data_IF_558216863680
#
_entry.id   IF_558216863680
#
_cell.length_a   1.000
_cell.length_b   1.000
_cell.length_c   1.000
_cell.angle_alpha   90.00
_cell.angle_beta   90.00
_cell.angle_gamma   90.00
#
_symmetry.space_group_name_H-M   'P 1'
#
loop_
_entity.id
_entity.type
_entity.pdbx_description
1 polymer ?
#
# COMPACT_ATOMS: atom_id res chain seq x y z
N UNK A 1 39.19 -5.75 -42.47
CA UNK A 1 40.53 -6.28 -43.03
C UNK A 1 40.24 -7.45 -42.22
N UNK A 2 40.28 -8.62 -42.87
CA UNK A 2 39.96 -10.39 -42.65
C UNK A 2 39.16 -10.57 -41.45
N UNK A 3 38.32 -11.56 -42.07
CA UNK A 3 38.18 -12.79 -43.03
C UNK A 3 38.82 -13.95 -41.87
N UNK A 4 38.02 -14.69 -41.45
CA UNK A 4 38.14 -15.90 -41.88
C UNK A 4 36.91 -16.68 -41.99
N UNK A 5 36.81 -17.65 -42.53
CA UNK A 5 36.02 -18.97 -43.03
C UNK A 5 36.22 -20.18 -42.69
N UNK A 6 35.72 -20.98 -41.95
CA UNK A 6 36.08 -22.40 -42.35
C UNK A 6 34.64 -23.02 -41.97
N UNK A 7 34.25 -23.36 -43.21
CA UNK A 7 33.20 -24.66 -43.16
C UNK A 7 33.83 -25.82 -43.18
N UNK A 8 33.12 -26.64 -42.57
CA UNK A 8 33.31 -28.21 -42.66
C UNK A 8 31.81 -28.94 -42.67
N UNK A 9 31.68 -29.44 -43.42
CA UNK A 9 30.56 -30.61 -43.84
C UNK A 9 31.04 -31.86 -43.28
N UNK A 10 30.12 -32.91 -42.52
CA UNK A 10 29.95 -34.31 -42.68
C UNK A 10 28.98 -34.87 -42.64
N UNK A 11 28.68 -35.61 -43.83
CA UNK A 11 27.98 -36.82 -43.78
C UNK A 11 27.47 -37.58 -42.89
N UNK A 12 26.50 -38.05 -42.75
CA UNK A 12 25.68 -39.47 -43.15
C UNK A 12 25.90 -40.73 -42.19
N UNK A 13 24.81 -40.90 -41.49
CA UNK A 13 24.42 -42.09 -41.03
C UNK A 13 22.98 -42.53 -41.05
N UNK A 14 22.38 -43.02 -41.81
CA UNK A 14 20.63 -43.22 -41.73
C UNK A 14 20.99 -44.95 -40.84
N UNK A 15 20.31 -44.89 -39.66
CA UNK A 15 19.75 -45.97 -39.37
C UNK A 15 18.35 -46.63 -38.83
N UNK A 16 17.72 -47.37 -39.68
CA UNK A 16 16.15 -47.51 -39.70
C UNK A 16 16.05 -48.79 -38.65
N UNK A 17 15.25 -48.27 -37.63
CA UNK A 17 15.40 -49.22 -36.40
C UNK A 17 13.56 -48.90 -36.42
N UNK A 18 12.63 -49.74 -36.68
CA UNK A 18 10.98 -49.85 -36.76
C UNK A 18 11.23 -50.82 -35.33
N UNK A 19 10.94 -49.84 -34.65
CA UNK A 19 10.25 -50.86 -33.33
C UNK A 19 8.60 -50.47 -33.00
N UNK A 20 7.72 -50.97 -33.27
CA UNK A 20 6.75 -51.08 -32.84
C UNK A 20 6.29 -51.04 -31.15
N UNK A 21 5.28 -50.48 -30.45
CA UNK A 21 4.89 -49.82 -29.36
C UNK A 21 3.62 -49.70 -28.94
N UNK A 22 2.44 -50.33 -28.42
CA UNK A 22 1.24 -49.86 -28.40
C UNK A 22 0.84 -48.44 -27.97
N UNK A 23 -0.21 -47.80 -27.83
CA UNK A 23 -0.83 -46.50 -27.68
C UNK A 23 -1.43 -46.86 -26.35
N UNK A 24 -0.81 -46.12 -25.40
CA UNK A 24 -0.76 -45.86 -24.31
C UNK A 24 -1.51 -44.64 -23.89
N UNK A 25 -2.95 -45.02 -23.90
CA UNK A 25 -4.41 -43.66 -23.40
C UNK A 25 -3.75 -43.41 -22.43
N UNK A 26 -3.08 -42.27 -22.34
CA UNK A 26 -2.78 -40.93 -21.56
C UNK A 26 -3.86 -40.39 -21.28
N UNK A 27 -5.01 -40.24 -19.76
CA UNK A 27 -5.84 -39.58 -19.81
C UNK A 27 -5.02 -38.19 -19.40
N UNK A 28 -5.99 -37.35 -20.21
CA UNK A 28 -5.37 -35.89 -20.34
C UNK A 28 -5.39 -35.34 -18.19
N UNK A 29 -4.75 -34.95 -17.88
CA UNK A 29 -4.49 -34.44 -16.71
C UNK A 29 -5.09 -33.09 -16.84
N UNK A 30 -6.04 -32.54 -16.34
CA UNK A 30 -6.65 -31.25 -16.42
C UNK A 30 -5.92 -30.58 -15.02
N UNK A 31 -4.74 -29.80 -16.26
CA UNK A 31 -4.44 -28.80 -15.12
C UNK A 31 -5.69 -27.74 -15.07
N UNK A 32 -6.48 -28.05 -13.86
CA UNK A 32 -6.68 -27.18 -12.65
C UNK A 32 -6.42 -25.75 -12.70
N UNK A 33 -6.22 -24.79 -13.90
CA UNK A 33 -5.17 -23.58 -13.24
C UNK A 33 -6.74 -22.92 -11.91
N UNK A 34 -5.93 -23.05 -11.15
CA UNK A 34 -6.53 -22.40 -9.77
C UNK A 34 -6.50 -21.16 -10.57
N UNK A 35 -7.42 -20.24 -10.46
CA UNK A 35 -7.64 -19.11 -11.09
C UNK A 35 -8.06 -18.61 -9.25
N UNK A 36 -6.87 -18.06 -8.71
CA UNK A 36 -7.33 -17.24 -7.30
C UNK A 36 -8.21 -16.15 -7.95
N UNK A 37 -9.06 -16.23 -7.61
CA UNK A 37 -10.45 -15.23 -7.73
C UNK A 37 -10.03 -14.66 -6.66
N UNK A 38 -8.91 -13.32 -6.49
CA UNK A 38 -8.78 -12.57 -5.66
C UNK A 38 -10.88 -11.41 -5.23
N UNK A 39 -11.04 -12.09 -4.01
CA UNK A 39 -11.96 -11.71 -3.71
C UNK A 39 -11.65 -10.42 -3.39
N UNK A 40 -12.87 -9.43 -4.62
CA UNK A 40 -13.30 -8.25 -4.07
C UNK A 40 -13.46 -8.01 -2.81
N UNK A 41 -12.88 -7.66 -1.93
CA UNK A 41 -13.70 -7.40 -0.67
C UNK A 41 -14.39 -5.98 -1.18
N UNK A 42 -15.75 -6.23 -1.00
CA UNK A 42 -16.77 -4.75 -1.22
C UNK A 42 -16.43 -3.92 0.14
N UNK A 43 -15.36 -3.31 0.32
CA UNK A 43 -14.73 -2.58 1.61
C UNK A 43 -13.95 -1.63 1.65
N UNK A 44 -13.95 -1.28 2.34
CA UNK A 44 -12.55 -0.09 2.68
C UNK A 44 -11.32 -1.09 3.18
N UNK A 45 -10.28 -0.28 2.34
CA UNK A 45 -9.30 -1.31 2.81
C UNK A 45 -8.81 -1.26 3.96
N UNK A 46 -7.71 -2.28 4.73
CA UNK A 46 -7.99 -2.34 6.23
C UNK A 46 -6.59 -1.32 6.24
N UNK A 47 -6.84 -0.58 7.41
CA UNK A 47 -5.84 0.55 8.02
C UNK A 47 -5.01 -0.07 9.31
N UNK A 48 -3.79 0.04 8.57
CA UNK A 48 -2.59 -0.58 9.90
C UNK A 48 -2.00 0.73 10.49
N UNK A 49 -2.53 0.64 11.98
CA UNK A 49 -2.66 2.12 12.21
C UNK A 49 -1.04 1.59 13.57
N UNK A 50 0.17 2.54 13.64
CA UNK A 50 0.87 2.22 14.73
C UNK A 50 0.71 3.76 15.51
N UNK A 51 0.82 3.36 16.76
CA UNK A 51 0.88 4.48 17.44
C UNK A 51 1.38 3.93 18.83
N UNK A 52 1.54 4.40 19.99
CA UNK A 52 2.02 4.94 21.52
C UNK A 52 0.68 4.16 21.82
N UNK A 53 0.87 3.14 22.91
CA UNK A 53 -0.16 2.61 23.79
C UNK A 53 -0.94 3.23 24.61
N UNK A 54 -0.28 4.53 24.94
CA UNK A 54 -0.16 5.32 25.83
C UNK A 54 -1.23 6.73 25.58
N UNK A 55 -1.44 6.49 23.54
CA UNK A 55 -1.41 7.86 22.76
C UNK A 55 -3.58 7.85 22.82
N UNK A 56 -4.00 8.55 23.52
CA UNK A 56 -5.20 8.76 23.68
C UNK A 56 -6.18 9.22 22.27
N UNK A 57 -5.16 10.70 21.95
CA UNK A 57 -6.03 11.11 20.69
C UNK A 57 -6.12 10.13 19.36
N UNK A 58 -4.50 9.57 19.95
CA UNK A 58 -4.62 8.38 18.29
C UNK A 58 -6.17 7.50 18.42
N UNK A 59 -6.34 7.23 19.88
CA UNK A 59 -7.22 6.37 20.01
C UNK A 59 -8.84 6.49 19.79
N UNK A 60 -8.64 7.68 19.88
CA UNK A 60 -10.13 8.55 19.05
C UNK A 60 -9.90 9.01 17.90
N UNK A 61 -8.90 9.00 16.90
CA UNK A 61 -8.47 8.62 15.71
C UNK A 61 -8.86 7.66 14.89
N UNK A 62 -8.37 6.46 16.03
CA UNK A 62 -8.75 5.32 15.35
C UNK A 62 -10.51 4.48 15.50
N UNK A 63 -10.71 5.61 15.86
CA UNK A 63 -12.60 5.34 16.42
C UNK A 63 -13.35 6.27 15.58
N UNK A 64 -13.00 7.06 14.82
CA UNK A 64 -13.07 7.76 13.70
C UNK A 64 -12.98 7.33 12.31
N UNK A 65 -11.79 6.54 12.14
CA UNK A 65 -11.69 5.24 11.20
C UNK A 65 -12.68 4.30 11.15
N UNK A 66 -13.23 3.62 12.30
CA UNK A 66 -14.25 2.50 12.23
C UNK A 66 -15.37 3.10 11.88
N UNK A 67 -15.99 4.42 13.03
CA UNK A 67 -17.21 4.92 12.21
C UNK A 67 -17.16 5.09 10.95
N UNK A 68 -16.47 5.52 10.16
CA UNK A 68 -16.21 6.15 8.43
C UNK A 68 -16.24 4.64 8.26
N UNK A 69 -15.64 3.65 8.24
CA UNK A 69 -16.34 2.35 8.16
C UNK A 69 -15.27 1.21 7.68
N UNK A 70 -13.63 1.87 8.15
CA UNK A 70 -12.63 0.93 7.76
C UNK A 70 -12.39 0.29 8.69
N UNK A 71 -12.01 -0.70 8.10
CA UNK A 71 -11.30 -2.02 9.31
C UNK A 71 -9.84 -1.99 9.87
N UNK A 72 -9.81 -1.67 11.27
CA UNK A 72 -9.04 -1.41 11.58
C UNK A 72 -7.73 -2.30 12.64
N UNK A 73 -6.51 -2.19 11.96
CA UNK A 73 -5.49 -3.32 12.94
C UNK A 73 -4.73 -2.15 13.45
N UNK A 74 -4.79 -2.26 14.61
CA UNK A 74 -3.65 -1.18 15.42
C UNK A 74 -2.03 -1.92 16.31
N UNK A 75 -1.35 -1.70 15.94
CA UNK A 75 0.06 -2.02 16.56
C UNK A 75 0.99 -1.13 17.12
N UNK A 76 0.70 -1.35 18.29
CA UNK A 76 0.95 -0.54 19.45
C UNK A 76 2.47 -0.52 19.30
N UNK A 77 3.50 0.56 20.05
CA UNK A 77 4.99 0.93 20.09
C UNK A 77 5.38 2.16 20.36
N UNK A 78 6.25 1.84 21.59
CA UNK A 78 6.78 3.53 22.16
C UNK A 78 7.23 4.10 21.35
N UNK A 79 7.79 3.19 20.38
CA UNK A 79 8.60 4.08 19.11
C UNK A 79 7.72 4.07 17.79
N UNK A 80 7.37 4.62 16.79
CA UNK A 80 7.10 4.88 15.82
C UNK A 80 7.83 5.30 14.75
N UNK A 81 9.24 5.96 15.15
CA UNK A 81 9.72 7.02 14.31
C UNK A 81 10.92 5.56 13.45
N UNK A 82 10.64 4.30 13.54
CA UNK A 82 11.20 3.45 12.32
C UNK A 82 10.49 3.10 11.27
N UNK A 83 9.42 3.13 11.75
CA UNK A 83 7.54 2.91 10.41
C UNK A 83 8.03 3.88 9.65
N UNK A 84 7.55 5.50 10.84
CA UNK A 84 7.73 6.69 9.64
C UNK A 84 8.70 7.04 8.50
N UNK A 85 10.31 6.29 9.27
CA UNK A 85 11.26 6.43 8.55
C UNK A 85 11.47 5.36 7.13
N UNK A 86 10.77 3.89 7.37
CA UNK A 86 10.39 3.12 6.04
C UNK A 86 9.40 3.50 5.18
N UNK A 87 8.38 4.28 5.60
CA UNK A 87 7.52 4.91 4.66
C UNK A 87 7.62 5.71 4.35
N UNK A 88 8.73 6.70 4.60
CA UNK A 88 9.07 8.02 4.38
C UNK A 88 8.18 9.47 4.06
N UNK A 89 7.95 8.93 5.87
CA UNK A 89 7.22 10.62 6.11
C UNK A 89 8.54 11.46 6.16
N UNK A 90 8.01 12.60 5.77
CA UNK A 90 8.94 13.61 5.61
C UNK A 90 9.44 14.52 6.67
N UNK A 91 10.86 14.62 7.04
CA UNK A 91 10.93 15.93 7.91
C UNK A 91 10.14 16.39 8.74
N UNK A 92 9.79 17.01 9.65
CA UNK A 92 9.31 17.71 10.25
C UNK A 92 7.77 18.06 10.02
N UNK A 93 7.24 16.93 9.11
CA UNK A 93 5.46 16.23 8.42
C UNK A 93 5.15 15.35 9.78
N UNK A 94 6.03 14.68 10.45
CA UNK A 94 5.70 13.97 11.38
C UNK A 94 4.37 14.20 12.66
N UNK A 95 3.90 12.98 13.22
CA UNK A 95 2.72 13.47 13.68
C UNK A 95 2.72 12.06 15.37
N UNK A 96 1.81 11.97 16.00
CA UNK A 96 1.79 10.90 16.93
C UNK A 96 1.70 9.82 16.47
N UNK A 97 1.14 9.69 15.51
CA UNK A 97 1.18 7.54 14.91
C UNK A 97 1.04 8.01 13.18
N UNK A 98 1.34 6.67 12.74
CA UNK A 98 1.28 6.61 11.19
C UNK A 98 0.27 5.10 11.03
N UNK A 99 -0.54 5.55 9.32
CA UNK A 99 -0.90 4.38 9.01
C UNK A 99 -0.40 3.64 7.99
N UNK A 100 -0.47 2.59 7.70
CA UNK A 100 -0.66 2.10 6.21
C UNK A 100 -2.03 1.84 5.79
N UNK A 101 -2.47 2.03 4.14
CA UNK A 101 -3.63 1.92 3.96
C UNK A 101 -3.12 1.95 2.31
N UNK A 102 -3.72 0.36 1.97
CA UNK A 102 -3.80 0.66 0.08
C UNK A 102 -2.17 0.77 -0.19
N UNK A 103 -1.29 0.70 0.52
CA UNK A 103 0.29 1.10 -0.20
C UNK A 103 0.36 2.61 -0.01
N UNK A 104 -0.40 3.08 1.00
CA UNK A 104 -0.17 4.67 1.09
C UNK A 104 0.25 4.99 2.93
N UNK A 105 0.66 5.61 3.19
CA UNK A 105 0.86 6.22 4.19
C UNK A 105 0.28 7.07 4.79
N UNK A 106 -0.69 7.22 6.08
CA UNK A 106 -1.31 8.73 6.51
C UNK A 106 -0.75 8.98 7.39
N UNK A 107 -0.44 10.17 7.82
CA UNK A 107 0.27 10.54 9.23
C UNK A 107 -0.40 11.52 9.81
N UNK A 108 -0.52 11.33 10.91
CA UNK A 108 -1.25 12.16 11.69
C UNK A 108 -3.28 12.12 11.39
N UNK A 109 -3.96 13.25 12.34
CA UNK A 109 -5.42 13.73 12.40
C UNK A 109 -5.91 13.36 11.26
N UNK A 110 -5.68 12.88 9.93
CA UNK A 110 -6.11 12.79 8.57
C UNK A 110 -7.34 12.28 8.93
N UNK A 111 -8.49 13.65 8.08
CA UNK A 111 -10.08 12.97 8.28
C UNK A 111 -10.21 11.91 7.54
N UNK A 112 -10.76 11.07 7.47
CA UNK A 112 -11.34 9.77 6.90
C UNK A 112 -12.44 9.93 5.31
N UNK A 113 -12.56 11.14 5.20
CA UNK A 113 -12.95 11.63 3.99
C UNK A 113 -11.96 12.11 2.85
N UNK A 114 -10.68 12.08 3.19
CA UNK A 114 -9.59 12.67 2.63
C UNK A 114 -9.02 11.15 2.23
N UNK A 115 -9.12 10.32 3.14
CA UNK A 115 -8.56 8.87 3.07
C UNK A 115 -9.26 8.23 1.88
N UNK A 116 -10.90 8.51 2.13
CA UNK A 116 -11.54 7.74 1.06
C UNK A 116 -11.11 8.08 0.00
N UNK A 117 -11.17 9.74 -0.43
CA UNK A 117 -10.75 10.71 -1.64
C UNK A 117 -9.26 9.94 -2.29
N UNK A 118 -8.56 9.93 -1.87
CA UNK A 118 -7.15 9.56 -1.79
C UNK A 118 -7.22 8.00 -2.06
N UNK A 119 -7.78 6.98 -1.66
CA UNK A 119 -8.13 5.61 -2.52
C UNK A 119 -9.26 5.70 -3.56
N UNK A 120 -9.84 7.02 -4.10
CA UNK A 120 -11.04 6.62 -4.77
C UNK A 120 -9.89 7.19 -6.27
N UNK A 121 -9.05 8.56 -6.35
CA UNK A 121 -8.43 9.15 -7.04
C UNK A 121 -7.01 8.17 -7.44
N UNK A 122 -6.38 7.73 -6.68
CA UNK A 122 -4.88 7.08 -6.54
C UNK A 122 -3.85 7.57 -7.11
N UNK A 123 -3.44 8.71 -6.66
CA UNK A 123 -2.30 10.04 -7.14
C UNK A 123 -1.22 9.00 -7.19
N UNK A 124 0.01 8.93 -7.96
CA UNK A 124 1.31 8.99 -7.70
C UNK A 124 1.89 9.36 -6.86
N UNK A 125 1.73 9.25 -5.07
CA UNK A 125 2.37 9.60 -3.90
C UNK A 125 2.33 8.40 -3.15
N UNK A 126 3.38 9.09 -2.37
CA UNK A 126 3.42 8.10 -1.47
C UNK A 126 2.57 7.61 0.09
N UNK A 127 1.63 8.98 -0.05
CA UNK A 127 0.35 9.21 1.07
C UNK A 127 0.29 10.68 1.66
N UNK A 128 -0.48 10.88 2.64
CA UNK A 128 -1.09 12.47 2.81
C UNK A 128 -0.77 12.41 4.62
N UNK A 129 -0.21 13.77 5.33
CA UNK A 129 0.11 13.92 6.27
C UNK A 129 -0.62 15.41 6.38
N UNK A 130 -0.97 15.12 7.74
CA UNK A 130 -1.24 16.38 8.68
C UNK A 130 -0.43 16.57 9.85
N UNK A 131 0.58 17.71 9.34
CA UNK A 131 1.21 17.58 10.18
C UNK A 131 0.84 18.53 11.73
N UNK A 132 1.32 17.81 12.97
CA UNK A 132 1.07 18.27 14.14
C UNK A 132 -0.36 17.84 14.96
N UNK A 133 -1.13 18.66 15.50
CA UNK A 133 -1.88 18.09 16.19
C UNK A 133 -3.32 18.72 15.95
N UNK A 134 -3.47 19.70 14.94
CA UNK A 134 -4.73 20.94 14.99
C UNK A 134 -6.33 20.54 15.49
N UNK A 135 -6.59 21.40 16.25
CA UNK A 135 -7.77 21.36 17.30
C UNK A 135 -8.89 21.40 16.03
N UNK A 136 -9.98 20.57 16.41
CA UNK A 136 -10.54 20.31 15.59
C UNK A 136 -10.55 19.01 14.29
N UNK A 137 -9.29 18.65 13.86
CA UNK A 137 -8.96 17.29 13.29
C UNK A 137 -9.74 16.19 14.45
N UNK A 138 -10.06 15.19 13.37
CA UNK A 138 -10.72 14.22 14.10
C UNK A 138 -9.74 13.42 15.60
N UNK A 139 -10.39 13.21 16.20
CA UNK A 139 -9.85 12.87 17.66
C UNK A 139 -9.07 14.15 18.60
N UNK A 140 -9.06 15.36 17.61
CA UNK A 140 -8.74 16.71 18.37
C UNK A 140 -9.61 17.80 18.65
N UNK A 141 -11.29 16.75 18.67
CA UNK A 141 -11.97 17.48 18.99
C UNK A 141 -12.18 18.42 20.34
N UNK A 142 -12.50 19.91 20.01
CA UNK A 142 -12.27 20.54 21.15
C UNK A 142 -13.98 21.43 21.75
N UNK A 143 -13.74 22.21 22.75
CA UNK A 143 -15.06 23.12 22.97
C UNK A 143 -15.51 23.82 21.49
N UNK A 144 -16.53 24.36 21.39
CA UNK A 144 -16.94 25.09 20.20
C UNK A 144 -15.92 26.41 20.51
N UNK A 145 -16.06 26.43 18.85
CA UNK A 145 -15.07 28.08 18.77
C UNK A 145 -13.34 27.86 19.00
N UNK A 146 -12.89 26.01 19.38
CA UNK A 146 -11.90 26.18 19.75
C UNK A 146 -11.28 25.18 18.21
N UNK A 147 -11.62 25.00 17.08
CA UNK A 147 -11.63 24.42 15.77
C UNK A 147 -10.60 25.49 15.37
N UNK A 148 -9.48 25.18 14.66
CA UNK A 148 -8.26 25.66 14.09
C UNK A 148 -8.22 25.68 12.51
N UNK A 149 -8.45 26.46 11.06
CA UNK A 149 -8.38 25.94 9.88
C UNK A 149 -6.84 24.97 9.58
N UNK A 150 -6.73 23.85 8.97
CA UNK A 150 -5.56 22.96 9.24
C UNK A 150 -5.63 22.64 7.23
N UNK A 151 -4.58 22.07 6.90
CA UNK A 151 -4.08 21.69 5.35
C UNK A 151 -3.99 20.44 5.70
N UNK A 152 -4.35 19.57 5.09
CA UNK A 152 -4.25 18.12 4.41
C UNK A 152 -2.90 18.21 3.14
N UNK A 153 -1.77 17.76 3.36
CA UNK A 153 -0.89 17.64 2.55
C UNK A 153 -0.59 16.48 2.02
N UNK A 154 -0.59 16.03 0.55
CA UNK A 154 -0.10 15.42 -0.03
C UNK A 154 1.52 15.35 -0.31
N UNK A 155 1.40 13.91 -0.14
CA UNK A 155 3.27 13.45 0.00
C UNK A 155 3.60 13.02 -1.70
N UNK A 156 4.38 13.76 -2.46
CA UNK A 156 4.90 12.95 -3.83
C UNK A 156 5.66 11.68 -3.56
N UNK A 157 6.01 11.08 -4.59
CA UNK A 157 7.22 9.80 -4.55
C UNK A 157 8.61 10.43 -4.65
N UNK A 158 8.86 12.27 -4.82
CA UNK A 158 9.82 12.54 -4.83
C UNK A 158 10.01 13.74 -3.14
N UNK A 159 8.84 13.19 -2.03
CA UNK A 159 9.03 13.73 -0.60
C UNK A 159 8.32 14.96 -0.22
N UNK A 160 8.39 15.93 -2.09
CA UNK A 160 7.60 17.11 -1.86
C UNK A 160 6.33 17.09 -1.22
N UNK A 161 5.93 18.16 -0.72
CA UNK A 161 4.20 18.25 -0.58
C UNK A 161 3.74 19.05 -1.12
N UNK A 162 2.78 19.00 -1.42
CA UNK A 162 1.42 19.95 -1.60
C UNK A 162 -0.32 19.50 -1.09
N UNK A 163 -0.97 20.97 -1.07
CA UNK A 163 -2.08 20.98 -0.61
C UNK A 163 -3.22 19.93 -1.06
N UNK A 164 -3.69 19.15 -0.27
CA UNK A 164 -4.70 17.89 -0.49
C UNK A 164 -5.99 19.15 -0.39
N UNK A 165 -6.49 19.08 0.83
CA UNK A 165 -7.56 19.32 1.76
C UNK A 165 -7.47 20.22 2.52
N UNK A 166 -8.04 21.45 2.82
CA UNK A 166 -8.40 22.38 3.88
C UNK A 166 -9.67 21.84 4.28
N UNK A 167 -9.70 22.47 5.82
CA UNK A 167 -10.68 22.29 6.78
C UNK A 167 -10.95 23.52 7.68
#
# INVERSE_FOLDING_TARGET
MNINRVRSLSLLAIVAGLSACAPTTGAPIAVVAAVEQSAEVHGLPVALVHKSPTCGCCGLWVDHLKEAGFQVEVRNSEDVMPVKQRLGVPYGKGSCHTAEIAGYFIEGHVPAEDIKRLLAEKPDAKGLVLPGMPMGSPGMEGPEGTARPYTVELVGRDGTTSSFSQH
#
